data_IF_801776708505
#
_entry.id   IF_801776708505
#
_cell.length_a   1.000
_cell.length_b   1.000
_cell.length_c   1.000
_cell.angle_alpha   90.00
_cell.angle_beta   90.00
_cell.angle_gamma   90.00
#
_symmetry.space_group_name_H-M   'P 1'
#
loop_
_entity.id
_entity.type
_entity.pdbx_description
1 polymer ?
#
# COMPACT_ATOMS: atom_id res chain seq x y z
N UNK A 1 47.22 49.33 59.02
CA UNK A 1 46.02 49.37 58.09
C UNK A 1 45.77 48.36 56.84
N UNK A 2 46.32 47.00 57.37
CA UNK A 2 46.10 45.70 56.90
C UNK A 2 44.84 45.05 56.96
N UNK A 3 44.52 45.16 58.25
CA UNK A 3 43.42 44.07 58.87
C UNK A 3 41.93 45.02 58.41
N UNK A 4 41.71 45.72 57.06
CA UNK A 4 40.15 46.05 56.37
C UNK A 4 40.30 45.61 55.81
N UNK A 5 41.58 44.79 54.50
CA UNK A 5 41.06 44.65 53.48
C UNK A 5 40.50 43.45 53.30
N UNK A 6 40.76 42.06 54.73
CA UNK A 6 40.70 40.97 54.70
C UNK A 6 39.16 40.68 54.88
N UNK A 7 38.49 41.41 54.99
CA UNK A 7 37.15 41.05 55.71
C UNK A 7 36.13 41.56 54.63
N UNK A 8 36.09 42.64 53.15
CA UNK A 8 35.19 42.72 51.93
C UNK A 8 35.50 41.15 51.61
N UNK A 9 36.90 40.60 51.35
CA UNK A 9 37.19 39.73 50.36
C UNK A 9 36.40 38.57 50.82
N UNK A 10 36.44 38.06 52.22
CA UNK A 10 35.34 36.84 53.15
C UNK A 10 33.47 37.22 52.82
N UNK A 11 33.26 38.25 52.23
CA UNK A 11 31.63 38.72 52.30
C UNK A 11 31.53 38.32 50.68
N UNK A 12 32.76 38.88 50.05
CA UNK A 12 32.19 39.28 48.75
C UNK A 12 32.27 37.31 47.87
N UNK A 13 33.14 36.76 48.29
CA UNK A 13 33.06 35.09 47.77
C UNK A 13 32.26 34.68 48.75
N UNK A 14 31.85 34.64 49.84
CA UNK A 14 30.56 34.13 50.04
C UNK A 14 28.93 34.22 49.45
N UNK A 15 29.27 35.54 48.79
CA UNK A 15 28.06 35.79 47.54
C UNK A 15 28.21 34.83 46.51
N UNK A 16 29.27 34.72 45.84
CA UNK A 16 29.94 34.03 45.10
C UNK A 16 29.39 32.77 44.90
N UNK A 17 29.98 32.14 45.75
CA UNK A 17 29.74 30.53 46.67
C UNK A 17 28.06 30.12 46.16
N UNK A 18 27.18 31.19 46.79
CA UNK A 18 25.34 30.54 46.69
C UNK A 18 24.84 30.98 45.67
N UNK A 19 25.49 31.97 44.62
CA UNK A 19 25.57 32.37 43.63
C UNK A 19 25.22 31.00 42.18
N UNK A 20 26.85 30.12 42.01
CA UNK A 20 26.77 28.70 41.82
C UNK A 20 25.97 27.73 42.33
N UNK A 21 25.76 27.42 43.67
CA UNK A 21 24.73 26.59 44.32
C UNK A 21 23.10 27.18 43.63
N UNK A 22 23.15 27.53 43.53
CA UNK A 22 21.41 28.18 43.00
C UNK A 22 21.15 27.90 41.94
N UNK A 23 22.41 28.40 40.93
CA UNK A 23 22.20 28.23 39.63
C UNK A 23 21.95 26.83 39.02
N UNK A 24 22.83 25.79 39.99
CA UNK A 24 22.98 24.50 39.58
C UNK A 24 21.59 23.53 40.56
N UNK A 25 21.20 23.90 41.29
CA UNK A 25 19.52 23.63 42.09
C UNK A 25 18.69 23.57 40.92
N UNK A 26 18.32 24.64 40.07
CA UNK A 26 17.29 24.90 38.97
C UNK A 26 17.77 24.35 37.70
N UNK A 27 19.15 24.11 37.54
CA UNK A 27 19.51 23.13 36.40
C UNK A 27 19.36 22.22 36.29
N UNK A 28 19.09 21.13 36.81
CA UNK A 28 18.51 19.73 37.26
C UNK A 28 17.20 19.80 36.69
N UNK A 29 15.97 19.78 37.77
CA UNK A 29 14.66 19.82 37.60
C UNK A 29 14.81 20.19 36.20
N UNK A 30 14.79 21.43 35.35
CA UNK A 30 14.72 22.11 33.91
C UNK A 30 15.95 21.27 33.08
N UNK A 31 16.62 20.49 33.18
CA UNK A 31 17.40 19.64 32.64
C UNK A 31 16.36 18.25 32.34
N UNK A 32 16.15 17.66 33.69
CA UNK A 32 15.05 16.59 33.43
C UNK A 32 13.54 16.87 32.74
N UNK A 33 12.88 18.00 32.93
CA UNK A 33 11.93 18.64 32.07
C UNK A 33 11.90 18.75 30.84
N UNK A 34 12.93 19.10 30.18
CA UNK A 34 13.52 19.26 28.66
C UNK A 34 13.47 17.93 28.11
N UNK A 35 14.43 16.81 28.90
CA UNK A 35 14.39 15.58 28.59
C UNK A 35 13.14 14.52 28.53
N UNK A 36 12.52 14.79 29.36
CA UNK A 36 11.20 14.01 29.55
C UNK A 36 10.36 14.57 27.92
N UNK A 37 9.91 16.04 28.58
CA UNK A 37 10.06 16.59 26.52
C UNK A 37 9.92 16.26 25.46
N UNK A 38 11.51 16.53 25.74
CA UNK A 38 12.34 15.53 24.25
C UNK A 38 11.81 13.98 24.13
N UNK A 39 11.35 13.68 25.32
CA UNK A 39 11.24 11.73 25.14
C UNK A 39 9.76 11.39 24.77
N UNK A 40 8.80 12.68 25.31
CA UNK A 40 7.46 12.75 24.76
C UNK A 40 7.05 13.25 23.37
N UNK A 41 8.26 13.79 22.83
CA UNK A 41 7.77 14.38 21.21
C UNK A 41 8.74 13.17 20.61
N UNK A 42 9.88 12.55 20.96
CA UNK A 42 10.68 11.24 20.24
C UNK A 42 9.43 10.29 20.30
N UNK A 43 8.82 9.93 21.35
CA UNK A 43 7.39 9.04 21.73
C UNK A 43 6.51 9.00 20.63
N UNK A 44 6.04 10.99 20.92
CA UNK A 44 5.03 10.99 19.61
C UNK A 44 5.26 10.62 18.23
N UNK A 45 6.26 10.98 17.71
CA UNK A 45 6.95 10.89 16.53
C UNK A 45 7.15 9.17 16.32
N UNK A 46 7.77 8.21 17.24
CA UNK A 46 7.61 6.76 16.86
C UNK A 46 6.03 6.65 16.76
N UNK A 47 4.99 7.24 17.39
CA UNK A 47 3.76 6.88 17.17
C UNK A 47 3.58 7.46 15.83
N UNK A 48 3.86 8.03 15.43
CA UNK A 48 3.87 8.47 13.66
C UNK A 48 5.04 7.65 12.66
N UNK A 49 4.65 6.33 12.58
CA UNK A 49 4.48 5.09 11.13
C UNK A 49 4.30 3.98 11.54
N UNK A 50 3.17 3.84 10.36
CA UNK A 50 3.73 3.02 9.44
C UNK A 50 3.01 3.45 8.03
N UNK A 51 4.49 3.92 7.89
CA UNK A 51 4.63 4.40 5.89
C UNK A 51 4.87 2.94 5.18
N UNK A 52 5.03 1.95 6.10
CA UNK A 52 5.19 0.66 5.77
C UNK A 52 4.06 0.07 4.98
N UNK A 53 4.49 -0.16 3.98
CA UNK A 53 3.91 -0.94 2.74
C UNK A 53 2.27 -0.18 2.14
N UNK A 54 2.73 1.39 1.97
CA UNK A 54 1.89 2.28 0.80
C UNK A 54 2.45 2.18 -0.26
N UNK A 55 1.58 1.55 -1.30
CA UNK A 55 2.32 1.54 -2.93
C UNK A 55 1.46 3.31 -3.30
N UNK A 56 2.18 4.00 -3.76
CA UNK A 56 1.67 5.07 -4.42
C UNK A 56 1.71 4.73 -5.73
N UNK A 57 0.08 5.78 -6.38
CA UNK A 57 -0.06 5.16 -7.67
C UNK A 57 0.43 5.76 -8.74
N UNK A 58 0.53 5.16 -9.71
CA UNK A 58 1.40 5.46 -11.19
C UNK A 58 0.31 7.09 -11.95
N UNK A 59 -0.63 6.77 -11.84
CA UNK A 59 -1.36 7.96 -12.32
C UNK A 59 -2.19 8.36 -11.01
N UNK A 60 -2.85 9.71 -11.61
CA UNK A 60 -3.76 10.22 -10.69
C UNK A 60 -5.08 9.77 -10.55
N UNK A 61 -6.18 9.56 -9.40
CA UNK A 61 -6.82 8.67 -9.28
C UNK A 61 -8.28 9.34 -10.47
N UNK A 62 -8.11 10.95 -10.47
CA UNK A 62 -8.99 11.27 -11.65
C UNK A 62 -9.19 11.09 -12.94
N UNK A 63 -7.83 10.29 -13.52
CA UNK A 63 -7.57 9.93 -14.59
C UNK A 63 -8.06 8.38 -14.60
N UNK A 64 -8.75 7.50 -13.83
CA UNK A 64 -8.51 6.50 -13.53
C UNK A 64 -9.53 6.10 -14.84
N UNK A 65 -10.47 5.31 -14.57
CA UNK A 65 -11.86 4.65 -15.40
C UNK A 65 -12.78 3.50 -14.84
N UNK A 66 -13.92 3.81 -14.39
CA UNK A 66 -13.96 2.23 -13.93
C UNK A 66 -14.41 1.26 -14.63
N UNK A 67 -14.17 0.33 -14.32
CA UNK A 67 -14.22 -1.20 -15.13
C UNK A 67 -14.81 -2.11 -14.34
N UNK A 68 -16.00 -3.47 -15.21
CA UNK A 68 -16.27 -4.34 -14.76
C UNK A 68 -15.92 -5.68 -15.09
N UNK A 69 -16.36 -6.50 -14.11
CA UNK A 69 -15.18 -8.17 -14.84
C UNK A 69 -16.31 -9.00 -15.41
N UNK A 70 -16.29 -8.90 -16.81
CA UNK A 70 -17.40 -9.41 -17.56
C UNK A 70 -17.07 -10.92 -18.09
N UNK A 71 -16.24 -11.52 -17.89
CA UNK A 71 -15.58 -12.83 -18.35
C UNK A 71 -14.37 -13.33 -17.78
N UNK A 72 -14.33 -14.38 -17.36
CA UNK A 72 -13.26 -15.13 -17.05
C UNK A 72 -13.74 -16.85 -17.92
N UNK A 73 -12.15 -16.85 -18.68
CA UNK A 73 -12.54 -18.31 -19.03
C UNK A 73 -10.64 -18.98 -19.44
N UNK A 74 -11.02 -20.39 -19.71
CA UNK A 74 -9.74 -20.75 -19.44
C UNK A 74 -9.08 -20.82 -21.26
N UNK A 75 -8.09 -20.80 -21.60
CA UNK A 75 -7.23 -20.84 -22.72
C UNK A 75 -7.64 -22.59 -23.51
N UNK A 76 -8.00 -22.58 -24.02
CA UNK A 76 -8.04 -24.28 -24.74
C UNK A 76 -6.18 -24.99 -24.58
N UNK A 77 -6.19 -26.18 -23.88
CA UNK A 77 -4.83 -26.34 -24.51
C UNK A 77 -3.54 -25.63 -23.36
N UNK A 78 -3.78 -24.76 -23.11
CA UNK A 78 -2.62 -24.21 -21.93
C UNK A 78 -3.21 -23.82 -20.54
N UNK A 79 -2.38 -23.78 -19.78
CA UNK A 79 -2.23 -23.42 -18.16
C UNK A 79 -2.96 -21.75 -17.51
N UNK A 80 -3.42 -21.29 -19.14
CA UNK A 80 -3.85 -19.85 -18.68
C UNK A 80 -4.83 -19.63 -18.82
N UNK A 81 -5.67 -18.79 -18.15
CA UNK A 81 -6.80 -18.15 -18.56
C UNK A 81 -6.70 -16.87 -18.69
N UNK A 82 -8.12 -16.12 -19.38
CA UNK A 82 -8.07 -14.71 -19.20
C UNK A 82 -9.42 -14.14 -18.43
N UNK A 83 -9.04 -12.89 -17.87
CA UNK A 83 -9.77 -12.30 -17.29
C UNK A 83 -10.47 -11.01 -18.64
N UNK A 84 -11.81 -10.86 -18.49
CA UNK A 84 -12.27 -9.45 -19.77
C UNK A 84 -13.00 -8.23 -18.34
N UNK A 85 -12.37 -7.43 -19.12
CA UNK A 85 -12.90 -6.04 -18.02
C UNK A 85 -13.24 -5.05 -19.11
N UNK A 86 -15.15 -4.97 -18.95
CA UNK A 86 -15.14 -3.37 -19.50
C UNK A 86 -15.09 -2.48 -18.73
N UNK A 87 -15.22 -1.21 -19.47
CA UNK A 87 -14.57 -0.10 -19.33
C UNK A 87 -15.53 0.40 -20.12
N UNK A 88 -16.65 1.73 -19.63
CA UNK A 88 -17.37 2.21 -20.69
C UNK A 88 -16.78 3.80 -21.30
N UNK A 89 -17.43 3.64 -22.40
CA UNK A 89 -16.54 3.91 -23.90
C UNK A 89 -15.80 3.29 -24.50
N UNK A 90 -14.97 2.26 -24.04
CA UNK A 90 -14.15 1.35 -24.79
C UNK A 90 -15.21 0.35 -25.68
N UNK A 91 -15.37 -0.24 -27.05
CA UNK A 91 -15.66 -0.91 -27.83
C UNK A 91 -15.41 -2.28 -27.09
N UNK A 92 -14.60 -2.67 -27.00
CA UNK A 92 -13.51 -3.68 -26.93
C UNK A 92 -13.05 -4.18 -25.40
N UNK A 93 -13.30 -5.71 -24.80
CA UNK A 93 -13.10 -5.28 -23.06
C UNK A 93 -11.61 -5.55 -23.09
N UNK A 94 -11.06 -4.48 -21.90
CA UNK A 94 -9.61 -5.53 -21.76
C UNK A 94 -9.03 -6.34 -20.86
N UNK A 95 -8.32 -7.05 -21.84
CA UNK A 95 -8.23 -8.57 -21.54
C UNK A 95 -6.78 -9.10 -20.39
N UNK A 96 -7.16 -9.56 -19.11
CA UNK A 96 -6.08 -9.93 -18.67
C UNK A 96 -5.37 -11.45 -18.34
N UNK A 97 -4.40 -11.42 -18.52
CA UNK A 97 -4.34 -12.87 -18.36
C UNK A 97 -3.90 -13.49 -17.33
N UNK A 98 -3.80 -14.53 -16.56
CA UNK A 98 -3.94 -14.89 -15.26
C UNK A 98 -3.85 -16.56 -15.29
N UNK A 99 -3.39 -17.21 -14.33
CA UNK A 99 -3.16 -18.85 -14.23
C UNK A 99 -4.72 -19.38 -13.77
N UNK A 100 -4.81 -20.48 -14.00
CA UNK A 100 -5.89 -21.15 -13.60
C UNK A 100 -6.94 -21.23 -12.35
N UNK A 101 -5.77 -21.51 -11.26
CA UNK A 101 -6.17 -21.44 -10.22
C UNK A 101 -6.85 -19.72 -9.50
N UNK A 102 -6.19 -18.49 -10.56
CA UNK A 102 -6.51 -17.11 -10.12
C UNK A 102 -7.71 -17.01 -10.53
N UNK A 103 -7.84 -17.75 -12.01
CA UNK A 103 -9.53 -17.57 -13.07
C UNK A 103 -10.49 -17.98 -12.17
N UNK A 104 -10.07 -19.23 -11.14
CA UNK A 104 -11.27 -20.03 -10.53
C UNK A 104 -11.31 -18.91 -9.51
N UNK A 105 -10.53 -18.56 -9.10
CA UNK A 105 -10.80 -17.54 -7.65
C UNK A 105 -11.75 -16.43 -7.79
N UNK A 106 -11.30 -15.47 -9.22
CA UNK A 106 -12.39 -15.01 -9.92
C UNK A 106 -13.68 -15.13 -9.88
N UNK A 107 -13.89 -16.29 -10.68
CA UNK A 107 -14.92 -16.84 -11.19
C UNK A 107 -15.51 -17.33 -10.04
N UNK A 108 -15.01 -17.92 -9.10
CA UNK A 108 -15.91 -18.11 -7.80
C UNK A 108 -16.77 -16.80 -7.09
N UNK A 109 -15.63 -15.72 -7.00
CA UNK A 109 -16.10 -14.79 -6.34
C UNK A 109 -17.05 -13.91 -7.03
N UNK A 110 -17.32 -14.10 -8.92
CA UNK A 110 -17.74 -13.26 -9.52
C UNK A 110 -19.58 -14.52 -9.34
N UNK A 111 -19.36 -15.27 -9.13
CA UNK A 111 -20.52 -15.92 -8.99
C UNK A 111 -21.26 -16.21 -7.66
N UNK A 112 -20.94 -15.59 -7.17
CA UNK A 112 -20.96 -15.56 -5.10
C UNK A 112 -20.84 -17.19 -4.83
N UNK A 113 -20.08 -17.84 -5.05
CA UNK A 113 -19.85 -19.12 -4.75
C UNK A 113 -19.35 -19.28 -3.34
N UNK A 114 -19.09 -19.78 -2.50
CA UNK A 114 -19.36 -20.04 -1.21
C UNK A 114 -18.38 -21.22 -1.05
N UNK A 115 -16.98 -21.97 -0.94
CA UNK A 115 -16.61 -22.83 -0.33
C UNK A 115 -17.04 -23.80 1.00
N UNK A 116 -16.92 -24.85 1.08
CA UNK A 116 -16.90 -25.23 2.38
C UNK A 116 -16.15 -25.08 3.40
N UNK A 117 -14.97 -24.78 3.02
CA UNK A 117 -14.13 -23.84 3.91
C UNK A 117 -13.13 -22.65 3.05
N UNK A 118 -12.96 -21.85 3.99
CA UNK A 118 -11.87 -20.88 3.58
C UNK A 118 -11.19 -21.01 2.66
N UNK A 119 -11.13 -20.63 1.47
CA UNK A 119 -9.96 -20.53 0.78
C UNK A 119 -8.95 -19.62 1.12
N UNK A 120 -7.97 -19.31 0.29
CA UNK A 120 -6.99 -18.34 0.33
C UNK A 120 -7.77 -16.83 0.37
N UNK A 121 -8.51 -16.45 -0.46
CA UNK A 121 -9.07 -15.28 -0.63
C UNK A 121 -10.07 -14.93 0.15
N UNK A 122 -10.89 -15.93 0.77
CA UNK A 122 -12.24 -16.03 1.89
C UNK A 122 -11.52 -16.06 3.23
N UNK A 123 -9.93 -16.52 3.70
CA UNK A 123 -9.24 -16.25 4.38
C UNK A 123 -8.34 -14.74 4.79
N UNK A 124 -8.48 -14.11 3.48
CA UNK A 124 -7.87 -12.80 3.75
C UNK A 124 -8.77 -11.98 3.53
N UNK A 125 -10.35 -11.96 3.38
CA UNK A 125 -11.15 -11.31 3.46
C UNK A 125 -11.72 -11.22 5.22
N UNK A 126 -11.61 -12.52 5.79
CA UNK A 126 -12.15 -12.80 7.31
C UNK A 126 -10.95 -12.28 8.32
N UNK A 127 -9.43 -12.09 7.34
CA UNK A 127 -8.52 -11.16 8.38
C UNK A 127 -8.67 -9.70 8.17
N UNK A 128 -8.91 -9.48 6.75
CA UNK A 128 -9.06 -7.70 6.72
C UNK A 128 -10.40 -6.98 7.72
N UNK A 129 -11.82 -8.29 7.44
CA UNK A 129 -12.96 -7.88 8.44
C UNK A 129 -12.91 -7.75 9.88
N UNK A 130 -11.59 -8.92 10.11
CA UNK A 130 -11.63 -9.02 11.83
C UNK A 130 -10.53 -7.40 12.09
N UNK A 131 -9.67 -7.32 10.99
CA UNK A 131 -8.82 -6.05 11.65
C UNK A 131 -9.68 -4.22 11.31
N UNK A 132 -11.07 -4.70 11.01
CA UNK A 132 -11.55 -3.31 10.84
C UNK A 132 -11.18 -2.55 9.28
N UNK A 133 -10.69 -3.11 8.48
CA UNK A 133 -10.10 -2.76 7.32
C UNK A 133 -11.54 -3.10 6.28
N UNK A 134 -11.73 -2.17 5.17
CA UNK A 134 -12.27 -2.84 4.08
C UNK A 134 -11.48 -2.18 3.06
N UNK A 135 -11.76 -3.44 1.77
CA UNK A 135 -11.57 -3.32 0.43
C UNK A 135 -12.06 -2.01 0.08
N UNK A 136 -12.01 -0.78 -0.46
CA UNK A 136 -12.82 0.19 -1.26
C UNK A 136 -12.49 0.36 -2.89
N UNK A 137 -11.48 0.24 -2.89
CA UNK A 137 -10.69 0.22 -4.79
C UNK A 137 -9.97 -0.88 -4.77
N UNK A 138 -9.99 -0.87 -6.14
CA UNK A 138 -8.88 -1.83 -6.91
C UNK A 138 -8.80 -1.13 -8.18
N UNK A 139 -7.22 -0.89 -8.33
CA UNK A 139 -6.52 -0.06 -8.94
C UNK A 139 -5.35 -0.56 -9.74
N UNK A 140 -5.83 -1.01 -11.22
CA UNK A 140 -4.79 -1.08 -12.30
C UNK A 140 -3.99 0.03 -13.01
N UNK A 141 -3.23 0.37 -12.31
CA UNK A 141 -2.36 1.27 -12.86
C UNK A 141 -1.30 1.27 -14.01
N UNK A 142 -0.47 0.67 -14.16
CA UNK A 142 0.80 0.50 -14.68
C UNK A 142 0.81 -1.00 -15.41
N UNK A 143 1.66 -0.88 -16.42
CA UNK A 143 2.10 -2.68 -16.95
C UNK A 143 3.60 -2.09 -17.29
N UNK A 144 4.24 -3.63 -16.86
CA UNK A 144 5.57 -3.12 -16.55
C UNK A 144 6.12 -4.23 -17.10
N UNK A 145 7.08 -4.41 -17.99
CA UNK A 145 7.37 -5.92 -18.85
C UNK A 145 6.53 -6.74 -18.93
N UNK A 146 5.03 -6.62 -19.74
CA UNK A 146 4.39 -7.33 -19.54
C UNK A 146 3.50 -7.52 -18.48
N UNK A 147 3.87 -7.39 -17.62
CA UNK A 147 2.56 -7.41 -16.67
C UNK A 147 2.32 -6.47 -16.06
N UNK A 148 0.59 -6.50 -15.88
CA UNK A 148 0.04 -5.61 -14.93
C UNK A 148 0.09 -5.53 -13.67
N UNK A 149 0.48 -4.24 -13.18
CA UNK A 149 0.33 -3.55 -11.64
C UNK A 149 -0.45 -3.60 -11.24
N UNK A 150 -1.21 -3.83 -9.92
CA UNK A 150 -2.34 -3.08 -9.22
C UNK A 150 -2.21 -2.84 -7.57
N UNK A 151 -3.44 -2.27 -7.49
CA UNK A 151 -3.06 -1.45 -5.72
C UNK A 151 -4.45 -1.35 -5.18
N UNK A 152 -4.69 -2.07 -3.85
CA UNK A 152 -5.98 -2.59 -3.46
C UNK A 152 -5.72 -1.07 -2.71
N UNK A 153 -7.11 -0.51 -2.83
CA UNK A 153 -7.18 0.37 -1.26
C UNK A 153 -8.04 -0.12 -0.36
N UNK A 154 -7.26 0.23 1.27
CA UNK A 154 -7.90 -0.49 2.18
C UNK A 154 -8.51 0.79 2.91
N UNK A 155 -9.37 0.73 3.56
CA UNK A 155 -9.96 1.88 4.57
C UNK A 155 -10.16 1.04 5.92
N UNK A 156 -9.49 1.95 7.04
CA UNK A 156 -9.51 1.57 8.20
C UNK A 156 -9.93 2.25 9.25
N UNK A 157 -11.34 1.87 9.94
CA UNK A 157 -12.17 2.55 10.49
C UNK A 157 -11.33 3.59 11.70
N UNK A 158 -10.20 3.35 12.06
CA UNK A 158 -9.15 4.38 12.80
C UNK A 158 -8.75 5.33 12.38
N UNK A 159 -8.75 5.18 10.42
CA UNK A 159 -7.49 6.10 9.37
C UNK A 159 -8.74 7.13 8.99
N UNK A 160 -8.35 8.28 8.61
CA UNK A 160 -8.81 9.03 7.61
C UNK A 160 -8.77 9.05 6.60
N UNK A 161 -7.18 8.58 6.25
CA UNK A 161 -6.40 8.50 4.92
C UNK A 161 -6.05 7.15 4.85
N UNK A 162 -6.82 7.43 3.24
CA UNK A 162 -6.67 5.43 3.01
C UNK A 162 -5.29 4.52 2.78
N UNK A 163 -5.21 3.18 2.76
CA UNK A 163 -4.10 2.62 3.00
C UNK A 163 -4.11 1.46 1.08
N UNK A 164 -2.71 2.42 0.79
CA UNK A 164 -2.87 1.64 0.05
C UNK A 164 -1.76 0.27 -0.70
N UNK A 165 -2.27 -0.86 -1.22
CA UNK A 165 -1.13 -2.48 -0.81
C UNK A 165 -1.45 -2.65 -1.76
N UNK A 166 0.36 -2.70 -2.74
CA UNK A 166 0.52 -3.19 -3.67
C UNK A 166 0.06 -4.57 -3.86
N UNK A 167 -0.61 -4.82 -5.00
CA UNK A 167 -1.28 -6.31 -5.35
C UNK A 167 -1.23 -6.80 -6.68
N UNK A 168 -0.95 -8.03 -6.51
CA UNK A 168 -1.26 -8.90 -8.40
C UNK A 168 -2.90 -8.09 -8.53
N UNK A 169 -3.33 -8.14 -10.26
CA UNK A 169 -4.63 -8.22 -10.60
C UNK A 169 -5.54 -9.50 -10.21
N UNK A 170 -4.76 -10.17 -10.30
CA UNK A 170 -5.57 -11.59 -9.94
C UNK A 170 -6.19 -11.56 -8.50
N UNK A 171 -5.00 -10.91 -7.68
CA UNK A 171 -5.50 -11.38 -6.39
C UNK A 171 -6.43 -9.89 -6.01
N UNK A 172 -6.65 -9.10 -6.28
CA UNK A 172 -7.12 -7.53 -6.37
C UNK A 172 -8.49 -7.81 -7.03
N UNK A 173 -8.62 -8.57 -8.06
CA UNK A 173 -9.97 -8.67 -8.81
C UNK A 173 -10.51 -9.83 -7.73
N UNK A 174 -10.11 -10.92 -7.45
CA UNK A 174 -10.88 -11.90 -6.30
C UNK A 174 -11.55 -10.95 -5.02
N UNK A 175 -10.90 -10.22 -4.79
CA UNK A 175 -10.68 -9.39 -3.42
C UNK A 175 -12.05 -8.09 -3.69
N UNK A 176 -11.86 -7.44 -4.84
CA UNK A 176 -12.61 -6.53 -4.99
C UNK A 176 -13.99 -6.75 -5.23
N UNK A 177 -14.26 -7.87 -5.88
CA UNK A 177 -15.82 -8.55 -6.41
C UNK A 177 -16.38 -8.97 -5.11
N UNK A 178 -15.51 -9.74 -4.05
CA UNK A 178 -16.12 -10.06 -2.75
C UNK A 178 -16.42 -9.17 -2.35
N UNK A 179 -15.91 -7.84 -1.68
CA UNK A 179 -16.13 -6.75 -0.86
C UNK A 179 -16.39 -5.31 -1.61
N UNK A 180 -17.21 -5.84 -2.90
CA UNK A 180 -18.32 -5.10 -3.60
C UNK A 180 -17.36 -3.75 -4.05
N UNK A 181 -16.03 -3.70 -4.25
CA UNK A 181 -15.36 -2.33 -4.49
C UNK A 181 -14.86 -2.36 -6.02
N UNK A 182 -14.96 -0.91 -6.07
CA UNK A 182 -14.90 -0.45 -7.56
C UNK A 182 -13.43 -0.45 -8.12
N UNK A 183 -13.79 -1.38 -9.20
CA UNK A 183 -12.29 -1.64 -9.99
C UNK A 183 -12.38 -0.65 -11.27
N UNK A 184 -10.68 0.16 -11.28
CA UNK A 184 -10.12 1.35 -11.91
C UNK A 184 -8.91 0.55 -12.76
N UNK A 185 -8.90 1.49 -13.85
CA UNK A 185 -8.43 1.02 -14.91
C UNK A 185 -7.58 2.09 -15.29
N UNK A 186 -6.41 2.27 -15.20
CA UNK A 186 -5.47 3.81 -15.78
C UNK A 186 -6.10 3.59 -17.20
N UNK A 187 -5.75 5.07 -18.63
CA UNK A 187 -5.89 4.69 -19.51
C UNK A 187 -4.61 3.98 -20.28
N UNK A 188 -3.57 4.25 -19.65
CA UNK A 188 -2.38 3.34 -20.58
C UNK A 188 -2.46 1.89 -20.26
N UNK A 189 -3.94 1.00 -19.13
CA UNK A 189 -3.85 0.06 -18.96
C UNK A 189 -4.80 -0.50 -19.97
N UNK A 190 -5.75 0.28 -20.25
CA UNK A 190 -6.71 0.38 -20.93
C UNK A 190 -6.47 -0.13 -22.19
N UNK A 191 -5.68 1.08 -22.84
CA UNK A 191 -5.20 0.79 -23.89
C UNK A 191 -4.08 -0.31 -24.61
N UNK A 192 -3.35 -0.74 -23.40
CA UNK A 192 -2.46 -2.34 -23.73
C UNK A 192 -3.37 -3.24 -23.99
N UNK A 193 -4.65 -3.44 -22.73
CA UNK A 193 -5.73 -4.49 -22.62
C UNK A 193 -6.54 -4.83 -23.74
N UNK A 194 -6.96 -3.74 -24.60
CA UNK A 194 -7.79 -4.12 -25.78
C UNK A 194 -6.87 -4.34 -26.86
N UNK A 195 -5.46 -3.50 -27.03
CA UNK A 195 -4.87 -4.33 -28.06
C UNK A 195 -4.75 -5.96 -27.69
N UNK A 196 -4.80 -6.75 -27.11
CA UNK A 196 -4.73 -7.81 -26.67
C UNK A 196 -6.05 -8.96 -27.32
N UNK A 197 -5.50 -9.78 -28.41
CA UNK A 197 -6.82 -10.44 -29.10
C UNK A 197 -6.70 -11.79 -28.03
N UNK A 198 -7.95 -12.35 -27.39
CA UNK A 198 -8.22 -12.95 -26.08
C UNK A 198 -8.31 -14.48 -27.04
N UNK A 199 -8.69 -14.55 -28.23
CA UNK A 199 -8.78 -15.53 -29.00
C UNK A 199 -7.63 -16.18 -29.55
N UNK A 200 -6.33 -15.46 -29.26
CA UNK A 200 -5.15 -15.65 -30.19
C UNK A 200 -4.01 -16.65 -29.29
N UNK A 201 -4.95 -16.94 -28.05
CA UNK A 201 -4.41 -17.80 -27.26
C UNK A 201 -2.65 -17.83 -27.22
N UNK A 202 -1.79 -17.16 -27.53
CA UNK A 202 -0.54 -16.18 -27.18
C UNK A 202 -0.85 -15.20 -26.27
N UNK A 203 -0.78 -15.65 -25.40
CA UNK A 203 -0.45 -14.43 -23.91
C UNK A 203 1.03 -13.26 -24.28
N UNK A 204 1.38 -12.40 -24.31
CA UNK A 204 2.17 -11.44 -24.41
C UNK A 204 3.27 -12.84 -24.54
N UNK A 205 4.55 -12.21 -25.48
CA UNK A 205 5.72 -13.38 -24.82
C UNK A 205 6.65 -13.37 -23.95
N UNK A 206 6.39 -12.07 -23.30
CA UNK A 206 7.26 -11.59 -22.27
C UNK A 206 6.49 -12.60 -21.06
N UNK A 207 5.05 -12.58 -21.22
CA UNK A 207 4.21 -13.87 -19.85
C UNK A 207 4.76 -15.12 -19.54
N UNK A 208 5.21 -15.41 -21.15
CA UNK A 208 6.08 -17.28 -21.39
C UNK A 208 7.25 -17.21 -20.58
N UNK A 209 7.54 -15.72 -20.56
CA UNK A 209 9.18 -16.49 -20.12
C UNK A 209 10.17 -16.84 -21.43
N UNK A 210 9.49 -16.56 -22.26
CA UNK A 210 10.01 -16.91 -23.41
C UNK A 210 10.84 -14.92 -24.42
N UNK A 211 11.56 -14.79 -22.91
CA UNK A 211 12.17 -13.24 -23.88
C UNK A 211 12.91 -13.99 -25.01
N UNK A 212 13.31 -12.96 -25.93
CA UNK A 212 13.56 -13.14 -27.34
C UNK A 212 15.27 -13.25 -26.69
N UNK A 213 16.02 -14.07 -26.31
CA UNK A 213 17.37 -14.82 -26.67
C UNK A 213 17.41 -14.70 -27.64
N UNK A 214 17.78 -13.56 -28.75
CA UNK A 214 18.06 -13.51 -29.93
C UNK A 214 19.95 -13.64 -29.92
N UNK A 215 20.31 -14.44 -29.33
CA UNK A 215 21.33 -15.54 -29.50
C UNK A 215 21.30 -15.35 -30.89
N UNK A 216 22.40 -15.08 -31.17
CA UNK A 216 23.02 -15.33 -33.14
C UNK A 216 23.67 -16.52 -32.68
N UNK A 217 23.12 -17.06 -33.32
CA UNK A 217 24.07 -18.41 -34.49
C UNK A 217 23.81 -18.30 -35.62
#
# INVERSE_FOLDING_TARGET
>A
MHTCFLQVAAYAGRAIHTRESAMSILRRPLLALLAMLGLMVISVALLRSPEAMGRDLAVPVDSLVEAEVVGVGALPGQPLAVVLLRVEGEADPVAIFVGLAEAEAIARAREDIKPPRPLTHELSLGLLDASGARVERLVVDEMREGAYLAAIELRLRDRRQPVWVDARPSDGLALAIRHQATILLSPQVIEAGTSLDPGSGEPDATLTGRGRAGLRL
#
